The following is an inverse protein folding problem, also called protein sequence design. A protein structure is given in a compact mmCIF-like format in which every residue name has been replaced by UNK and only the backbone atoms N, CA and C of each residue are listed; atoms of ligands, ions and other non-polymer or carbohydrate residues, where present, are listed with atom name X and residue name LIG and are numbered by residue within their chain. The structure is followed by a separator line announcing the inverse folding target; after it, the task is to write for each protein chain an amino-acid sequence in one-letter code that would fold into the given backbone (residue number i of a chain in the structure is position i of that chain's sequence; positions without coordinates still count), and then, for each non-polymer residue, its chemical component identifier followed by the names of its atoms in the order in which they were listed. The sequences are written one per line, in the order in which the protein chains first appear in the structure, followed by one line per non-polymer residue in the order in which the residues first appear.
data_IF_123549090707
#
_entry.id   IF_123549090707
#
_cell.length_a   1.000
_cell.length_b   1.000
_cell.length_c   1.000
_cell.angle_alpha   90.00
_cell.angle_beta   90.00
_cell.angle_gamma   90.00
#
_symmetry.space_group_name_H-M   'P 1'
#
loop_
_entity.id
_entity.type
_entity.pdbx_description
1 polymer ?
#
# COMPACT_ATOMS: atom_id res chain seq x y z
N UNK A 1 -1.26 -0.46 -10.72
CA UNK A 1 -1.18 -0.65 -8.98
C UNK A 1 -0.80 -1.52 -8.60
N UNK A 2 0.38 -0.92 -8.16
CA UNK A 2 1.43 -2.19 -7.13
C UNK A 2 0.80 -2.76 -5.98
N UNK A 3 0.55 -3.91 -5.91
CA UNK A 3 0.55 -4.57 -4.68
C UNK A 3 1.28 -5.05 -3.74
N UNK A 4 1.21 -4.46 -2.59
CA UNK A 4 2.21 -4.79 -1.53
C UNK A 4 1.89 -5.17 -0.17
N UNK A 5 2.72 -6.01 0.00
CA UNK A 5 2.11 -6.85 1.07
C UNK A 5 3.36 -6.16 2.30
N UNK A 6 2.39 -5.28 3.70
CA UNK A 6 3.68 -5.34 4.36
C UNK A 6 3.27 -6.53 5.59
N UNK A 7 4.73 -6.49 6.42
CA UNK A 7 4.43 -7.64 7.55
C UNK A 7 4.59 -6.06 8.45
N UNK A 8 3.72 -5.33 8.99
CA UNK A 8 3.98 -4.50 10.21
C UNK A 8 4.26 -4.52 11.72
N UNK A 9 5.22 -4.26 11.94
CA UNK A 9 6.06 -4.76 13.06
C UNK A 9 5.98 -3.51 13.98
N UNK A 10 5.74 -3.45 15.23
CA UNK A 10 5.46 -2.01 16.18
C UNK A 10 4.56 -1.46 15.94
N UNK A 11 3.21 -2.04 14.82
CA UNK A 11 1.67 -1.60 15.46
C UNK A 11 1.23 -1.26 16.61
N UNK A 12 1.89 -0.17 17.22
CA UNK A 12 1.44 0.10 18.85
C UNK A 12 0.08 0.17 18.67
N UNK A 13 -0.92 -0.88 18.96
CA UNK A 13 -2.57 -0.83 19.07
C UNK A 13 -2.52 -0.02 20.49
N UNK A 14 -2.17 1.08 20.42
CA UNK A 14 -2.43 2.01 21.75
C UNK A 14 -2.17 3.74 21.39
N UNK A 15 -3.19 4.58 21.51
CA UNK A 15 -2.24 6.01 20.88
C UNK A 15 -2.32 6.41 19.70
N UNK A 16 -2.22 5.59 18.80
CA UNK A 16 -2.29 5.84 17.29
C UNK A 16 -3.96 6.13 17.12
N UNK A 17 -3.95 7.38 16.38
CA UNK A 17 -6.07 7.86 15.84
C UNK A 17 -5.96 6.90 14.84
N UNK A 18 -7.61 6.59 14.73
CA UNK A 18 -8.04 5.81 13.98
C UNK A 18 -7.65 6.26 12.14
N UNK A 19 -6.34 5.86 11.68
CA UNK A 19 -6.28 6.12 10.09
C UNK A 19 -7.56 5.98 9.33
N UNK A 20 -7.47 6.15 8.52
CA UNK A 20 -8.85 6.41 7.44
C UNK A 20 -9.28 5.23 6.72
N UNK A 21 -8.22 4.11 7.16
CA UNK A 21 -8.19 2.09 6.73
C UNK A 21 -9.44 2.00 6.88
N UNK A 22 -10.03 0.97 5.85
CA UNK A 22 -10.92 0.64 5.62
C UNK A 22 -10.49 -0.79 5.92
N UNK A 23 -11.13 -1.92 6.88
CA UNK A 23 -11.20 -3.01 6.95
C UNK A 23 -11.45 -4.09 5.90
N UNK A 24 -10.53 -5.08 5.25
CA UNK A 24 -10.75 -5.63 4.56
C UNK A 24 -10.07 -7.11 5.34
N UNK A 25 -10.56 -8.22 4.54
CA UNK A 25 -10.13 -9.83 4.30
C UNK A 25 -9.46 -9.69 2.80
N UNK A 26 -8.20 -9.91 3.36
CA UNK A 26 -7.54 -10.21 2.38
C UNK A 26 -6.90 -11.67 2.40
N UNK A 27 -6.56 -12.12 1.07
CA UNK A 27 -6.41 -13.74 0.63
C UNK A 27 -5.75 -14.02 -0.37
N UNK A 28 -4.69 -14.95 -0.31
CA UNK A 28 -3.45 -15.17 -0.92
C UNK A 28 -3.75 -17.14 -1.39
N UNK A 29 -3.33 -17.37 -3.02
CA UNK A 29 -3.14 -18.73 -2.62
C UNK A 29 -2.48 -18.73 -3.98
N UNK A 30 -0.77 -19.81 -3.65
CA UNK A 30 -0.29 -19.74 -4.77
C UNK A 30 -0.71 -21.33 -5.44
N UNK A 31 -0.01 -21.48 -6.70
CA UNK A 31 0.04 -22.52 -7.54
C UNK A 31 1.18 -22.16 -8.36
N UNK A 32 1.99 -23.01 -7.87
CA UNK A 32 3.38 -22.66 -8.31
C UNK A 32 4.37 -21.31 -8.30
N UNK A 33 4.46 -20.92 -9.60
CA UNK A 33 4.86 -19.35 -9.20
C UNK A 33 3.74 -18.42 -9.69
N UNK A 34 2.90 -19.19 -9.53
CA UNK A 34 1.41 -18.01 -9.72
C UNK A 34 0.81 -17.82 -8.27
N UNK A 35 0.19 -16.50 -8.16
CA UNK A 35 -0.09 -15.67 -7.14
C UNK A 35 -1.62 -15.08 -7.56
N UNK A 36 -2.49 -15.99 -7.08
CA UNK A 36 -4.14 -15.19 -6.83
C UNK A 36 -4.15 -14.23 -5.29
N UNK A 37 -4.34 -12.70 -5.64
CA UNK A 37 -4.58 -12.04 -4.49
C UNK A 37 -6.16 -11.83 -4.22
N UNK A 38 -7.37 -11.26 -3.48
CA UNK A 38 -8.12 -11.09 -3.39
C UNK A 38 -8.17 -10.52 -2.24
N UNK A 39 -9.19 -9.31 -2.26
CA UNK A 39 -9.33 -8.12 -1.41
C UNK A 39 -10.64 -7.93 -1.12
N UNK A 40 -11.47 -7.86 0.12
CA UNK A 40 -12.95 -7.36 -0.19
C UNK A 40 -13.05 -7.02 1.81
N UNK A 41 -13.67 -5.57 1.37
CA UNK A 41 -13.89 -4.41 2.30
C UNK A 41 -14.67 -5.44 3.16
N UNK A 42 -14.68 -4.83 4.51
CA UNK A 42 -15.38 -5.48 5.53
C UNK A 42 -16.64 -4.16 6.11
N UNK A 43 -17.65 -4.55 6.33
CA UNK A 43 -18.26 -3.38 6.77
C UNK A 43 -18.86 -2.86 5.45
N UNK A 44 -19.79 -2.02 5.28
CA UNK A 44 -20.42 -1.31 4.22
C UNK A 44 -20.70 -1.84 3.30
N UNK A 45 -20.34 -0.96 1.69
CA UNK A 45 -20.79 -1.49 0.67
C UNK A 45 -20.07 -2.62 0.27
N UNK A 46 -20.53 -3.77 -0.26
CA UNK A 46 -19.39 -4.83 -0.51
C UNK A 46 -18.42 -4.71 -1.81
N UNK A 47 -17.42 -4.54 -1.56
CA UNK A 47 -16.06 -4.16 -2.35
C UNK A 47 -14.72 -4.89 -2.71
N UNK A 48 -14.56 -4.61 -3.48
CA UNK A 48 -12.79 -6.09 -3.19
C UNK A 48 -12.48 -5.67 -4.74
N UNK A 49 -11.13 -6.18 -4.87
CA UNK A 49 -10.11 -6.03 -5.79
C UNK A 49 -9.63 -7.59 -5.74
N UNK A 50 -9.38 -8.38 -7.32
CA UNK A 50 -8.42 -9.81 -7.01
C UNK A 50 -6.83 -9.32 -8.62
N UNK A 51 -6.21 -10.10 -8.21
CA UNK A 51 -5.45 -9.86 -9.11
C UNK A 51 -4.49 -11.49 -9.21
N UNK A 52 -4.30 -11.92 -10.06
CA UNK A 52 -3.52 -13.04 -10.52
C UNK A 52 -2.53 -12.57 -11.35
N UNK A 53 -1.57 -12.88 -11.27
CA UNK A 53 -0.29 -12.75 -11.61
C UNK A 53 0.73 -14.03 -11.45
N UNK A 54 1.62 -14.24 -13.11
CA UNK A 54 2.85 -15.62 -12.42
C UNK A 54 4.23 -14.66 -12.21
N UNK A 55 4.69 -15.34 -11.47
CA UNK A 55 6.39 -14.48 -10.49
C UNK A 55 6.85 -15.14 -11.07
N UNK A 56 8.18 -14.45 -12.05
CA UNK A 56 9.51 -14.82 -12.72
C UNK A 56 10.38 -14.96 -11.14
N UNK A 57 11.20 -15.78 -11.18
CA UNK A 57 12.42 -15.69 -10.31
C UNK A 57 13.88 -14.58 -10.68
N UNK A 58 13.34 -13.60 -11.59
CA UNK A 58 14.46 -12.72 -11.95
C UNK A 58 13.88 -11.46 -10.99
N UNK A 59 15.24 -10.91 -10.66
CA UNK A 59 14.85 -9.95 -10.21
C UNK A 59 14.81 -8.61 -10.85
N UNK A 60 13.59 -7.50 -10.49
CA UNK A 60 13.09 -6.99 -10.99
C UNK A 60 13.91 -5.39 -10.81
N UNK A 61 14.71 -4.53 -11.77
CA UNK A 61 15.33 -3.47 -11.47
C UNK A 61 14.27 -2.19 -10.55
N UNK A 62 15.03 -2.02 -10.02
CA UNK A 62 14.49 -0.41 -9.11
C UNK A 62 14.39 0.75 -10.25
N UNK A 63 13.70 1.21 -10.96
CA UNK A 63 13.35 2.65 -11.23
C UNK A 63 12.33 3.80 -10.68
N UNK A 64 12.90 5.06 -11.05
CA UNK A 64 12.37 5.62 -10.63
C UNK A 64 10.82 5.85 -10.25
N UNK A 65 10.12 4.98 -10.51
CA UNK A 65 9.05 5.26 -10.30
C UNK A 65 8.48 4.25 -9.28
N UNK A 66 9.43 3.24 -9.12
CA UNK A 66 9.17 2.22 -7.57
C UNK A 66 10.00 3.06 -6.50
N UNK A 67 11.27 3.78 -6.92
CA UNK A 67 11.75 4.51 -5.55
C UNK A 67 10.68 5.43 -5.66
N UNK A 68 9.86 6.30 -6.14
CA UNK A 68 9.14 7.22 -5.92
C UNK A 68 7.95 6.66 -4.89
N UNK A 69 7.73 5.44 -5.60
CA UNK A 69 6.11 4.76 -4.92
C UNK A 69 6.96 4.29 -3.74
N UNK A 70 7.98 3.80 -3.12
CA UNK A 70 8.52 2.60 -1.70
C UNK A 70 9.34 3.67 -1.06
N UNK A 71 9.97 4.80 -1.67
CA UNK A 71 11.03 5.04 -0.57
C UNK A 71 10.04 6.46 0.20
N UNK A 72 9.06 6.12 1.07
CA UNK A 72 8.00 6.63 1.82
C UNK A 72 8.78 6.34 2.93
N UNK A 73 9.35 7.43 3.58
CA UNK A 73 9.78 7.27 5.26
C UNK A 73 9.09 8.00 6.09
N UNK A 74 7.60 7.81 6.09
CA UNK A 74 6.52 8.68 6.69
C UNK A 74 5.37 8.90 5.75
N UNK A 75 4.64 9.28 7.30
CA UNK A 75 2.82 9.51 6.92
C UNK A 75 2.72 10.51 7.67
N UNK A 76 2.10 11.46 6.72
CA UNK A 76 1.29 13.00 7.54
C UNK A 76 -0.74 12.55 7.64
N UNK A 77 -1.26 13.10 9.04
CA UNK A 77 -2.15 12.81 9.08
C UNK A 77 -2.87 13.99 9.79
N UNK A 78 -3.89 14.42 9.84
CA UNK A 78 -4.83 15.29 10.57
C UNK A 78 -5.48 14.81 11.65
N UNK A 79 -5.51 15.16 13.23
CA UNK A 79 -6.14 14.55 14.30
C UNK A 79 -6.30 15.42 15.09
N UNK A 80 -7.97 15.77 15.58
CA UNK A 80 -8.18 16.69 16.45
C UNK A 80 -7.66 18.09 15.79
N UNK A 81 -8.02 18.22 14.83
CA UNK A 81 -7.17 19.44 13.86
C UNK A 81 -5.99 19.99 14.02
N UNK A 82 -5.29 18.73 14.51
CA UNK A 82 -3.10 19.31 14.71
C UNK A 82 -2.76 17.92 13.63
N UNK A 83 -1.74 18.23 13.24
CA UNK A 83 -1.00 17.78 12.03
C UNK A 83 -0.05 16.93 12.92
N UNK A 84 0.16 15.79 12.47
CA UNK A 84 1.28 14.42 12.78
C UNK A 84 2.08 13.85 11.80
N UNK A 85 3.05 13.46 12.39
CA UNK A 85 4.19 12.62 11.33
C UNK A 85 4.27 11.78 11.91
N UNK A 86 4.53 10.46 11.03
CA UNK A 86 4.08 9.35 11.67
C UNK A 86 5.86 8.66 11.07
N UNK A 87 6.90 8.53 11.55
CA UNK A 87 8.03 8.08 10.75
C UNK A 87 8.15 6.37 10.30
N UNK A 88 8.38 6.26 9.18
CA UNK A 88 7.85 4.74 8.73
C UNK A 88 9.52 4.52 8.96
N UNK A 89 10.28 3.03 8.76
CA UNK A 89 11.33 2.63 8.48
C UNK A 89 11.22 1.02 8.00
N UNK A 90 12.05 1.25 6.61
CA UNK A 90 11.83 0.02 6.04
C UNK A 90 13.14 0.13 5.17
N UNK A 91 13.68 -1.63 5.42
CA UNK A 91 14.52 -1.73 4.22
C UNK A 91 14.29 -1.25 2.67
N UNK A 92 15.64 -1.02 1.62
CA UNK A 92 14.66 -1.27 0.28
C UNK A 92 14.33 -2.07 -0.03
N UNK A 93 13.06 -1.96 -0.76
CA UNK A 93 12.26 -2.55 -1.38
C UNK A 93 13.18 -4.18 -2.31
N UNK A 94 13.00 -5.10 -2.31
CA UNK A 94 13.06 -5.74 -3.28
C UNK A 94 12.23 -6.21 -4.41
N UNK A 95 12.11 -6.39 -5.63
CA UNK A 95 10.96 -6.68 -6.38
C UNK A 95 11.71 -8.01 -7.28
N UNK A 96 10.65 -8.55 -7.88
CA UNK A 96 10.76 -9.94 -8.84
C UNK A 96 9.85 -9.24 -10.40
N UNK A 97 9.93 -9.45 -11.31
CA UNK A 97 9.23 -9.75 -12.74
C UNK A 97 8.01 -10.52 -12.62
N UNK A 98 6.81 -9.90 -12.76
CA UNK A 98 5.37 -10.65 -13.02
C UNK A 98 4.88 -10.18 -13.98
N UNK A 99 4.56 -11.51 -14.92
CA UNK A 99 3.24 -11.43 -15.54
C UNK A 99 1.73 -11.11 -14.87
N UNK A 100 0.80 -10.18 -15.73
CA UNK A 100 -0.57 -9.96 -14.85
C UNK A 100 -1.22 -10.81 -16.14
N UNK A 101 -1.60 -12.23 -15.51
CA UNK A 101 -2.71 -12.91 -15.89
C UNK A 101 -4.03 -12.85 -15.72
N UNK A 102 -4.66 -11.92 -15.19
CA UNK A 102 -6.04 -11.11 -14.84
C UNK A 102 -6.15 -10.31 -13.63
N UNK A 103 -6.89 -9.40 -13.73
CA UNK A 103 -7.17 -8.25 -12.81
C UNK A 103 -8.77 -7.62 -12.53
N UNK A 104 -9.31 -7.49 -11.63
CA UNK A 104 -10.63 -6.51 -11.46
C UNK A 104 -10.59 -6.15 -9.98
N UNK A 105 -11.00 -4.64 -10.13
CA UNK A 105 -11.02 -3.72 -8.88
C UNK A 105 -12.38 -2.90 -9.02
N UNK A 106 -12.92 -2.87 -8.02
CA UNK A 106 -14.05 -2.31 -7.24
C UNK A 106 -13.42 -0.67 -6.31
N UNK A 107 -12.40 -1.33 -6.16
CA UNK A 107 -12.02 -0.41 -4.73
C UNK A 107 -11.58 0.88 -5.12
N UNK A 108 -10.86 1.44 -6.10
CA UNK A 108 -10.52 2.64 -6.88
C UNK A 108 -12.44 3.43 -6.76
N UNK A 109 -13.13 2.60 -7.57
CA UNK A 109 -14.35 3.16 -7.87
C UNK A 109 -15.36 3.64 -6.43
N UNK A 110 -15.09 2.73 -5.52
CA UNK A 110 -15.91 2.71 -3.91
C UNK A 110 -15.12 3.97 -3.62
N UNK A 111 -13.69 4.24 -3.30
CA UNK A 111 -12.99 5.67 -2.84
C UNK A 111 -13.55 7.28 -4.17
N UNK A 112 -14.26 7.19 -4.60
CA UNK A 112 -14.48 7.82 -5.35
C UNK A 112 -14.30 8.63 -6.94
N UNK A 113 -13.31 7.34 -6.99
CA UNK A 113 -12.24 7.63 -8.34
C UNK A 113 -12.73 6.91 -9.79
N UNK A 114 -12.25 7.26 -10.68
CA UNK A 114 -12.76 6.72 -12.05
C UNK A 114 -12.35 5.54 -12.11
N UNK A 115 -12.79 4.07 -12.95
CA UNK A 115 -12.42 3.01 -13.00
C UNK A 115 -11.21 3.20 -14.10
N UNK A 116 -10.28 2.41 -13.51
CA UNK A 116 -9.10 2.91 -14.51
C UNK A 116 -9.15 2.03 -15.67
N UNK A 117 -8.63 2.69 -17.07
CA UNK A 117 -8.91 1.89 -18.07
C UNK A 117 -7.62 0.98 -18.61
N UNK A 118 -7.56 0.46 -19.32
CA UNK A 118 -6.23 -0.47 -19.48
C UNK A 118 -6.02 -1.68 -18.72
N UNK A 119 -4.75 -1.42 -18.55
CA UNK A 119 -3.56 -2.50 -18.35
C UNK A 119 -2.83 -1.59 -16.67
N UNK A 120 -2.79 -2.04 -15.75
CA UNK A 120 -1.85 -1.09 -14.64
C UNK A 120 -0.48 -1.14 -15.59
N UNK A 121 0.14 0.44 -15.93
CA UNK A 121 1.59 0.57 -16.28
C UNK A 121 2.65 0.29 -14.95
N UNK A 122 2.75 -0.29 -14.32
CA UNK A 122 3.56 -1.52 -13.42
C UNK A 122 2.86 -2.67 -12.66
N UNK A 123 3.18 -3.73 -12.36
CA UNK A 123 2.91 -5.10 -12.18
C UNK A 123 4.02 -5.51 -11.82
N UNK A 124 4.22 -5.81 -10.30
CA UNK A 124 5.52 -6.29 -9.71
C UNK A 124 5.33 -7.14 -8.73
N UNK A 125 6.05 -7.54 -8.18
CA UNK A 125 5.91 -8.60 -6.71
C UNK A 125 7.36 -8.11 -6.21
N UNK A 126 6.67 -8.03 -4.35
CA UNK A 126 7.66 -7.96 -3.34
C UNK A 126 7.48 -9.00 -2.14
N UNK A 127 8.29 -9.61 -2.32
CA UNK A 127 8.49 -10.81 -1.00
C UNK A 127 8.11 -10.31 0.31
N UNK A 128 7.36 -8.75 0.64
CA UNK A 128 7.43 -8.39 1.79
C UNK A 128 8.59 -8.39 2.48
N UNK A 129 8.55 -7.29 3.38
CA UNK A 129 9.73 -6.73 4.20
C UNK A 129 8.90 -5.81 5.59
N UNK A 130 10.01 -6.49 6.35
CA UNK A 130 10.01 -5.59 7.99
C UNK A 130 9.77 -4.10 7.84
N UNK A 131 8.52 -3.84 8.01
CA UNK A 131 8.20 -1.98 8.14
C UNK A 131 8.13 -1.82 10.14
N UNK A 132 8.43 -0.56 10.43
CA UNK A 132 8.88 -0.12 11.63
C UNK A 132 8.28 1.60 11.56
N UNK A 133 6.74 1.27 12.14
CA UNK A 133 6.17 2.73 12.79
C UNK A 133 7.04 3.41 14.16
N UNK A 134 7.61 4.04 13.87
CA UNK A 134 8.22 5.15 15.35
C UNK A 134 6.99 6.08 15.54
N UNK A 135 6.82 6.35 16.84
CA UNK A 135 6.20 7.56 17.44
C UNK A 135 5.69 8.41 16.72
N UNK A 136 4.26 8.66 16.89
CA UNK A 136 4.28 9.85 16.47
C UNK A 136 4.39 11.21 16.66
N UNK A 137 4.78 12.24 15.99
CA UNK A 137 5.47 13.35 16.14
C UNK A 137 4.64 14.73 15.63
N UNK A 138 4.15 15.53 16.70
CA UNK A 138 3.00 16.72 16.29
C UNK A 138 4.13 17.80 15.26
N UNK A 139 3.49 17.78 14.60
CA UNK A 139 4.24 19.24 13.32
C UNK A 139 3.74 20.27 14.53
N UNK A 140 4.76 21.35 14.01
CA UNK A 140 4.30 22.90 14.50
C UNK A 140 3.55 23.44 13.32
N UNK A 141 2.34 24.40 13.48
CA UNK A 141 1.72 24.92 12.52
C UNK A 141 2.91 25.72 12.14
N UNK A 142 3.34 25.80 10.80
CA UNK A 142 5.00 26.87 10.30
C UNK A 142 3.25 28.28 10.05
N UNK A 143 3.84 28.82 10.67
CA UNK A 143 2.67 30.35 10.43
C UNK A 143 3.57 30.95 9.84
N UNK A 144 3.54 30.94 8.64
CA UNK A 144 3.71 32.04 7.47
C UNK A 144 2.18 31.53 6.12
N UNK A 145 1.34 32.09 5.99
CA UNK A 145 1.00 32.13 4.76
C UNK A 145 1.78 32.50 3.46
N UNK A 146 1.97 31.65 2.66
CA UNK A 146 2.58 32.34 0.92
C UNK A 146 1.79 33.09 0.41
N UNK A 147 2.65 34.63 0.84
CA UNK A 147 1.89 35.97 0.71
C UNK A 147 2.51 35.86 -1.37
#
# INVERSE_FOLDING_TARGET
MGLVFFRMENLAFGRSPPLPYQWSRISTWWFDNRLLYTTARRGGVRTGARAWIEVEDTPAPQGPLEEFLTRRWGLHERILGRTYYLPDAHPAWTFRTCTLLGWDDGLIPAAGLPKPAGDPVSVLYAPGLPVCFGPPMRLAASGRPFA
#
